data_IF_298172196149
#
_entry.id   IF_298172196149
#
_cell.length_a   1.000
_cell.length_b   1.000
_cell.length_c   1.000
_cell.angle_alpha   90.00
_cell.angle_beta   90.00
_cell.angle_gamma   90.00
#
_symmetry.space_group_name_H-M   'P 1'
#
loop_
_entity.id
_entity.type
_entity.pdbx_description
1 polymer ?
#
# COMPACT_ATOMS: atom_id res chain seq x y z
N UNK A 1 -31.72 17.28 -2.37
CA UNK A 1 -31.80 15.97 -3.45
C UNK A 1 -30.38 15.62 -2.66
N UNK A 2 -30.28 15.28 -1.88
CA UNK A 2 -28.67 14.57 -1.28
C UNK A 2 -28.88 13.13 -0.33
N UNK A 3 -30.30 12.78 -0.45
CA UNK A 3 -29.99 11.64 0.50
C UNK A 3 -29.92 10.17 -0.09
N UNK A 4 -30.74 10.64 -1.18
CA UNK A 4 -31.43 9.32 -1.88
C UNK A 4 -29.83 8.98 -2.88
N UNK A 5 -28.73 9.84 -3.04
CA UNK A 5 -27.75 9.53 -3.82
C UNK A 5 -27.06 8.55 -2.66
N UNK A 6 -26.93 9.05 -1.94
CA UNK A 6 -25.34 9.02 -0.71
C UNK A 6 -26.16 7.07 -0.45
N UNK A 7 -27.56 6.70 -0.32
CA UNK A 7 -27.73 5.51 -0.09
C UNK A 7 -27.73 4.33 -1.16
N UNK A 8 -28.07 5.00 -2.53
CA UNK A 8 -28.05 4.39 -3.61
C UNK A 8 -26.08 3.78 -4.11
N UNK A 9 -25.56 4.83 -3.72
CA UNK A 9 -24.04 4.78 -3.58
C UNK A 9 -23.28 3.55 -2.85
N UNK A 10 -23.79 3.68 -1.30
CA UNK A 10 -23.39 2.65 0.17
C UNK A 10 -23.46 1.18 -0.68
N UNK A 11 -25.44 1.13 -1.42
CA UNK A 11 -25.54 -0.07 -1.69
C UNK A 11 -24.53 -1.26 -3.13
N UNK A 12 -24.00 0.26 -3.88
CA UNK A 12 -23.43 -0.04 -4.97
C UNK A 12 -21.71 -0.32 -4.28
N UNK A 13 -21.10 0.17 -3.89
CA UNK A 13 -20.04 0.27 -3.22
C UNK A 13 -20.07 -1.74 -2.19
N UNK A 14 -21.34 -1.50 -1.53
CA UNK A 14 -21.33 -2.72 -0.82
C UNK A 14 -21.30 -4.11 -1.61
N UNK A 15 -22.25 -3.73 -2.92
CA UNK A 15 -22.11 -5.39 -3.84
C UNK A 15 -20.95 -5.23 -4.83
N UNK A 16 -20.02 -4.62 -5.20
CA UNK A 16 -18.64 -4.42 -5.36
C UNK A 16 -17.74 -5.20 -4.90
N UNK A 17 -18.05 -4.81 -3.04
CA UNK A 17 -17.45 -5.76 -2.26
C UNK A 17 -17.76 -6.90 -2.24
N UNK A 18 -18.95 -7.45 -2.05
CA UNK A 18 -19.54 -8.67 -2.49
C UNK A 18 -19.47 -9.86 -3.64
N UNK A 19 -18.69 -8.69 -4.85
CA UNK A 19 -18.03 -9.34 -6.36
C UNK A 19 -16.67 -9.93 -5.97
N UNK A 20 -16.14 -8.61 -5.29
CA UNK A 20 -14.47 -9.08 -5.18
C UNK A 20 -14.52 -9.89 -4.03
N UNK A 21 -15.30 -10.01 -3.37
CA UNK A 21 -15.19 -11.29 -2.18
C UNK A 21 -15.31 -12.67 -2.70
N UNK A 22 -16.60 -12.83 -3.73
CA UNK A 22 -17.13 -13.91 -4.38
C UNK A 22 -15.98 -14.36 -5.40
N UNK A 23 -15.42 -13.77 -6.17
CA UNK A 23 -13.95 -13.74 -7.29
C UNK A 23 -13.03 -14.50 -6.57
N UNK A 24 -12.46 -13.56 -5.38
CA UNK A 24 -11.07 -14.42 -4.70
C UNK A 24 -11.39 -15.60 -4.03
N UNK A 25 -12.58 -15.80 -3.23
CA UNK A 25 -13.01 -16.61 -3.17
C UNK A 25 -12.86 -17.98 -3.95
N UNK A 26 -13.56 -17.78 -4.81
CA UNK A 26 -13.42 -18.83 -6.51
C UNK A 26 -11.95 -19.14 -6.71
N UNK A 27 -10.83 -17.76 -6.39
CA UNK A 27 -9.67 -18.05 -6.80
C UNK A 27 -8.81 -19.01 -5.46
N UNK A 28 -8.94 -18.41 -4.16
CA UNK A 28 -8.75 -19.50 -3.18
C UNK A 28 -8.94 -21.24 -3.19
N UNK A 29 -10.35 -21.18 -3.66
CA UNK A 29 -10.84 -22.71 -3.99
C UNK A 29 -9.98 -23.41 -5.30
N UNK A 30 -9.33 -22.31 -6.44
CA UNK A 30 -8.56 -23.07 -7.69
C UNK A 30 -7.14 -23.24 -7.24
N UNK A 31 -6.64 -22.28 -6.35
CA UNK A 31 -5.32 -22.77 -5.36
C UNK A 31 -5.42 -24.10 -4.77
N UNK A 32 -6.71 -24.15 -3.90
CA UNK A 32 -6.59 -25.80 -3.11
C UNK A 32 -6.64 -26.92 -3.94
N UNK A 33 -7.79 -26.80 -4.55
CA UNK A 33 -7.85 -27.98 -5.99
C UNK A 33 -6.08 -28.09 -6.54
N UNK A 34 -5.48 -27.02 -6.77
CA UNK A 34 -4.15 -27.28 -7.36
C UNK A 34 -2.93 -27.99 -6.57
N UNK A 35 -3.11 -28.08 -5.25
CA UNK A 35 -2.54 -28.67 -4.17
C UNK A 35 -3.29 -30.45 -3.67
N UNK A 36 -4.16 -30.92 -4.97
CA UNK A 36 -5.42 -31.99 -4.77
C UNK A 36 -5.98 -31.98 -3.32
N UNK A 37 -6.34 -30.68 -2.76
CA UNK A 37 -7.58 -31.06 -2.29
C UNK A 37 -8.66 -30.84 -2.53
N UNK A 38 -9.95 -30.87 -1.95
CA UNK A 38 -11.11 -30.56 -2.59
C UNK A 38 -10.94 -29.13 -2.30
N UNK A 39 -12.02 -28.71 -3.10
CA UNK A 39 -12.44 -26.93 -3.73
C UNK A 39 -13.18 -26.45 -2.32
N UNK A 40 -13.62 -27.26 -1.72
CA UNK A 40 -14.81 -27.05 -0.76
C UNK A 40 -13.67 -27.35 0.60
N UNK A 41 -12.42 -27.39 0.84
CA UNK A 41 -11.54 -27.30 2.03
C UNK A 41 -11.61 -26.26 2.56
N UNK A 42 -11.32 -26.00 3.69
CA UNK A 42 -10.67 -24.81 4.29
C UNK A 42 -9.34 -24.50 4.00
N UNK A 43 -9.28 -23.44 3.41
CA UNK A 43 -7.96 -22.92 2.80
C UNK A 43 -6.74 -22.33 4.14
N UNK A 44 -7.63 -22.36 5.13
CA UNK A 44 -6.72 -21.97 6.66
C UNK A 44 -5.88 -23.20 7.06
N UNK A 45 -6.52 -24.59 6.69
CA UNK A 45 -6.36 -26.32 6.48
C UNK A 45 -5.19 -26.30 5.78
N UNK A 46 -5.74 -26.00 4.61
CA UNK A 46 -4.26 -26.45 3.30
C UNK A 46 -3.25 -25.52 3.28
N UNK A 47 -3.10 -24.24 3.40
CA UNK A 47 -2.31 -23.50 3.10
C UNK A 47 -1.97 -23.26 4.97
N UNK A 48 -0.43 -23.39 4.90
CA UNK A 48 0.62 -23.36 6.19
C UNK A 48 0.58 -21.58 6.66
N UNK A 49 0.77 -20.95 7.55
CA UNK A 49 1.43 -19.56 7.58
C UNK A 49 2.20 -19.11 7.15
N UNK A 50 2.68 -18.14 7.14
CA UNK A 50 3.71 -17.51 6.84
C UNK A 50 4.93 -17.89 7.71
N UNK A 51 6.18 -18.37 7.20
CA UNK A 51 7.18 -18.00 8.14
C UNK A 51 7.65 -16.83 8.52
N UNK A 52 8.54 -16.64 9.53
CA UNK A 52 8.89 -15.19 9.90
C UNK A 52 10.23 -15.06 9.14
N UNK A 53 11.06 -16.02 8.44
CA UNK A 53 12.20 -15.71 7.52
C UNK A 53 11.58 -16.58 6.69
N UNK A 54 11.42 -15.49 5.35
CA UNK A 54 11.02 -16.26 4.16
C UNK A 54 12.02 -17.60 3.18
N UNK A 55 12.90 -17.73 3.90
CA UNK A 55 13.79 -18.40 3.63
C UNK A 55 13.98 -20.09 4.46
N UNK A 56 12.53 -20.09 5.06
CA UNK A 56 12.76 -20.87 6.34
C UNK A 56 10.82 -21.58 5.44
N UNK A 57 10.90 -21.14 4.83
CA UNK A 57 9.43 -22.04 4.18
C UNK A 57 9.53 -23.41 3.82
N UNK A 58 8.06 -24.29 4.67
CA UNK A 58 8.80 -25.43 4.15
C UNK A 58 9.09 -25.62 2.74
N UNK A 59 9.36 -26.84 2.38
CA UNK A 59 9.51 -26.95 0.73
C UNK A 59 7.86 -28.24 0.08
N UNK A 60 7.61 -27.91 -0.34
CA UNK A 60 6.47 -28.12 -1.44
C UNK A 60 6.62 -29.14 -2.13
N UNK A 61 5.95 -30.31 -1.97
CA UNK A 61 6.15 -31.46 -2.68
C UNK A 61 4.66 -31.39 -3.79
N UNK A 62 5.31 -30.68 -4.80
CA UNK A 62 4.23 -31.15 -5.70
C UNK A 62 5.29 -30.60 -6.59
N UNK A 63 3.88 -31.42 -7.89
CA UNK A 63 4.69 -31.49 -9.38
C UNK A 63 4.95 -30.15 -9.86
N UNK A 64 5.81 -30.24 -11.23
CA UNK A 64 6.18 -28.82 -11.92
C UNK A 64 4.63 -28.08 -12.47
N UNK A 65 3.98 -29.19 -12.78
CA UNK A 65 2.43 -28.52 -13.46
C UNK A 65 1.11 -27.94 -12.20
N UNK A 66 1.34 -28.54 -11.36
CA UNK A 66 0.75 -28.04 -10.17
C UNK A 66 1.82 -26.51 -9.76
N UNK A 67 2.90 -26.33 -9.20
CA UNK A 67 3.81 -25.14 -8.84
C UNK A 67 3.48 -24.25 -9.91
N UNK A 68 3.69 -24.56 -11.50
CA UNK A 68 2.89 -23.35 -12.51
C UNK A 68 1.50 -22.74 -12.74
N UNK A 69 0.39 -23.92 -12.25
CA UNK A 69 -0.78 -23.24 -11.69
C UNK A 69 -0.95 -22.41 -10.32
N UNK A 70 -0.20 -22.94 -9.34
CA UNK A 70 -0.38 -22.38 -8.42
C UNK A 70 0.46 -21.32 -8.58
N UNK A 71 1.52 -20.74 -9.34
CA UNK A 71 2.18 -19.45 -9.22
C UNK A 71 0.99 -18.82 -10.54
N UNK A 72 0.29 -19.30 -11.29
CA UNK A 72 -0.95 -18.70 -11.95
C UNK A 72 -1.61 -18.05 -11.65
N UNK A 73 -2.74 -19.19 -10.51
CA UNK A 73 -3.39 -18.95 -9.06
C UNK A 73 -3.10 -17.77 -8.34
N UNK A 74 -1.75 -17.70 -7.65
CA UNK A 74 -1.11 -17.11 -7.08
C UNK A 74 -0.70 -15.72 -7.86
N UNK A 75 -0.65 -15.27 -8.97
CA UNK A 75 -0.47 -14.24 -9.76
C UNK A 75 -1.72 -13.48 -9.88
N UNK A 76 -2.87 -14.01 -10.61
CA UNK A 76 -4.37 -13.53 -10.02
C UNK A 76 -4.41 -12.75 -9.21
N UNK A 77 -3.90 -12.87 -7.85
CA UNK A 77 -3.93 -11.94 -6.68
C UNK A 77 -2.57 -10.91 -6.38
N UNK A 78 -1.96 -10.70 -7.67
CA UNK A 78 -0.93 -9.78 -7.35
C UNK A 78 0.56 -10.45 -7.24
N UNK A 79 0.46 -11.83 -6.28
CA UNK A 79 1.86 -12.45 -5.84
C UNK A 79 2.64 -12.55 -6.15
N UNK A 80 3.88 -12.04 -6.78
CA UNK A 80 5.07 -12.31 -7.37
C UNK A 80 4.42 -12.16 -8.43
N UNK A 81 3.72 -10.43 -8.88
CA UNK A 81 4.07 -10.06 -10.10
C UNK A 81 4.72 -9.31 -10.94
N UNK A 82 4.91 -9.49 -12.48
CA UNK A 82 6.69 -8.76 -12.94
C UNK A 82 6.02 -7.76 -13.45
N UNK A 83 4.54 -7.01 -13.87
CA UNK A 83 4.11 -6.36 -14.75
C UNK A 83 3.36 -5.47 -13.78
N UNK A 84 3.23 -4.07 -13.70
CA UNK A 84 2.35 -3.35 -13.13
C UNK A 84 1.20 -3.08 -12.95
N UNK A 85 0.39 -3.04 -12.00
CA UNK A 85 -1.14 -2.85 -12.03
C UNK A 85 -1.23 -0.88 -11.63
N UNK A 86 -1.48 -0.11 -12.52
CA UNK A 86 -1.71 0.97 -11.86
C UNK A 86 -2.92 1.51 -11.19
N UNK A 87 -2.93 2.65 -10.19
CA UNK A 87 -4.16 2.52 -9.39
C UNK A 87 -4.57 4.37 -10.46
N UNK A 88 -6.08 3.98 -10.81
CA UNK A 88 -6.50 4.96 -11.01
C UNK A 88 -7.33 5.63 -10.12
N UNK A 89 -6.83 5.80 -9.02
CA UNK A 89 -7.27 6.83 -7.80
C UNK A 89 -7.41 8.09 -7.88
N UNK A 90 -8.23 8.91 -7.93
CA UNK A 90 -7.89 10.39 -7.65
C UNK A 90 -6.83 11.32 -6.83
N UNK A 91 -7.19 10.44 -5.66
CA UNK A 91 -5.80 10.89 -4.92
C UNK A 91 -4.91 9.58 -4.19
N UNK A 92 -3.94 9.78 -4.25
CA UNK A 92 -2.70 8.41 -4.51
C UNK A 92 -1.62 8.81 -3.57
N UNK A 93 -1.38 7.85 -2.18
CA UNK A 93 -0.44 7.67 -1.42
C UNK A 93 0.43 6.89 -2.15
N UNK A 94 1.64 7.19 -2.06
CA UNK A 94 3.05 6.44 -2.07
C UNK A 94 3.29 6.10 -0.81
N UNK A 95 3.07 5.19 -0.50
CA UNK A 95 3.34 4.42 0.95
C UNK A 95 4.74 4.51 1.63
N UNK A 96 5.71 4.88 1.20
CA UNK A 96 7.35 5.46 1.59
C UNK A 96 7.92 4.12 1.71
N UNK A 97 9.01 3.81 2.75
CA UNK A 97 10.09 2.99 2.48
C UNK A 97 11.07 3.28 1.93
N UNK A 98 11.76 2.63 1.16
CA UNK A 98 12.98 2.97 0.51
C UNK A 98 13.25 3.65 -0.50
N UNK A 99 14.13 4.47 -1.21
CA UNK A 99 13.82 5.62 -2.05
C UNK A 99 13.58 4.91 -3.38
N UNK A 100 14.03 3.45 -3.67
CA UNK A 100 13.34 3.00 -5.30
C UNK A 100 12.32 2.44 -4.78
N UNK A 101 11.70 2.20 -3.80
CA UNK A 101 10.12 1.50 -3.59
C UNK A 101 9.25 3.00 -3.77
N UNK A 102 9.76 3.97 -3.29
CA UNK A 102 8.85 5.58 -3.50
C UNK A 102 9.36 5.59 -4.89
N UNK A 103 10.28 5.52 -5.73
CA UNK A 103 9.53 6.02 -7.03
C UNK A 103 9.29 4.91 -7.84
N UNK A 104 9.41 3.37 -7.44
CA UNK A 104 8.51 2.56 -8.60
C UNK A 104 7.10 2.93 -7.86
N UNK A 105 6.57 3.70 -6.86
CA UNK A 105 5.26 3.90 -6.25
C UNK A 105 4.83 4.77 -7.25
N UNK A 106 5.77 6.24 -7.71
CA UNK A 106 5.49 7.46 -7.88
C UNK A 106 5.22 6.54 -9.78
N UNK A 107 6.19 6.00 -10.40
CA UNK A 107 6.05 5.69 -11.65
C UNK A 107 4.66 5.03 -11.98
N UNK A 108 4.08 4.10 -11.01
CA UNK A 108 3.32 3.26 -11.54
C UNK A 108 1.67 4.21 -10.85
N UNK A 109 2.22 5.72 -10.76
CA UNK A 109 1.04 6.41 -10.35
C UNK A 109 0.26 7.44 -11.92
N UNK A 110 -1.04 6.61 -12.02
CA UNK A 110 -1.67 7.31 -13.21
C UNK A 110 -2.37 8.75 -13.01
N UNK A 111 -3.19 9.44 -13.84
CA UNK A 111 -4.07 10.48 -13.65
C UNK A 111 -4.41 10.52 -12.17
N UNK A 112 -3.77 11.19 -11.18
CA UNK A 112 -4.35 11.66 -10.17
C UNK A 112 -5.00 13.29 -9.88
N UNK A 113 -5.53 13.39 -9.30
CA UNK A 113 -6.17 15.26 -8.74
C UNK A 113 -5.06 15.58 -7.35
N UNK A 114 -4.34 14.34 -6.63
CA UNK A 114 -3.51 14.67 -5.75
C UNK A 114 -2.41 13.74 -5.26
N UNK A 115 -1.03 13.57 -5.25
CA UNK A 115 -0.23 12.49 -5.28
C UNK A 115 0.74 12.37 -3.63
N UNK A 116 0.37 11.82 -2.56
CA UNK A 116 0.61 12.49 -1.73
C UNK A 116 2.39 11.20 -1.33
N UNK A 117 3.21 11.79 -0.78
CA UNK A 117 4.46 11.09 -0.71
C UNK A 117 4.18 11.26 0.85
N UNK A 118 4.27 10.07 1.32
CA UNK A 118 4.36 9.48 2.48
C UNK A 118 5.75 9.13 3.14
N UNK A 119 5.94 9.53 4.31
CA UNK A 119 7.24 9.17 4.73
C UNK A 119 7.47 9.48 6.40
N UNK A 120 8.30 8.68 7.65
CA UNK A 120 8.65 8.98 8.73
C UNK A 120 10.18 9.59 8.92
N UNK A 121 9.84 10.55 9.79
CA UNK A 121 10.96 11.59 10.44
C UNK A 121 11.43 10.40 10.98
N UNK A 122 11.20 9.32 12.12
CA UNK A 122 12.08 8.62 12.81
C UNK A 122 12.65 7.37 12.19
N UNK A 123 12.17 7.01 11.00
CA UNK A 123 13.31 6.08 10.10
C UNK A 123 14.53 6.66 9.56
N UNK A 124 15.89 6.34 10.12
CA UNK A 124 16.74 6.68 9.42
C UNK A 124 17.20 6.33 8.09
N UNK A 125 17.79 6.84 7.18
CA UNK A 125 18.25 5.89 5.60
C UNK A 125 19.96 5.25 6.32
N UNK A 126 19.48 4.16 5.94
CA UNK A 126 20.47 2.74 5.69
C UNK A 126 21.96 3.36 4.56
N UNK A 127 22.92 3.09 4.76
CA UNK A 127 23.81 3.25 3.61
C UNK A 127 23.77 3.02 2.16
N UNK A 128 23.43 1.86 1.94
CA UNK A 128 22.19 0.92 0.97
C UNK A 128 21.71 2.18 -0.03
N UNK A 129 20.38 3.25 1.06
CA UNK A 129 19.78 4.64 0.58
C UNK A 129 19.90 5.43 0.06
N UNK A 130 21.39 6.11 1.20
CA UNK A 130 22.23 7.17 0.98
C UNK A 130 22.93 6.97 -0.52
N UNK A 131 23.42 5.98 -0.51
CA UNK A 131 24.81 5.53 -2.04
C UNK A 131 23.48 5.89 -2.89
N UNK A 132 22.35 5.12 -2.99
CA UNK A 132 21.24 5.47 -4.15
C UNK A 132 20.62 6.84 -4.27
N UNK A 133 20.58 7.63 -3.54
CA UNK A 133 20.16 8.69 -3.53
C UNK A 133 21.26 9.50 -4.00
N UNK A 134 22.48 9.52 -3.64
CA UNK A 134 23.64 10.33 -4.18
C UNK A 134 23.49 10.34 -5.80
N UNK A 135 22.93 9.05 -6.40
CA UNK A 135 23.01 9.09 -7.80
C UNK A 135 22.18 9.71 -8.66
N UNK A 136 20.88 10.20 -7.20
CA UNK A 136 19.94 10.52 -8.25
C UNK A 136 20.18 12.17 -8.32
N UNK A 137 20.16 12.76 -7.11
CA UNK A 137 20.25 14.11 -6.85
C UNK A 137 21.24 14.88 -7.69
N UNK A 138 20.75 16.32 -8.03
CA UNK A 138 21.61 17.24 -8.65
C UNK A 138 23.30 17.40 -7.65
N UNK A 139 24.19 17.82 -8.26
CA UNK A 139 25.00 17.93 -7.95
C UNK A 139 25.37 18.97 -6.72
N UNK A 140 25.90 18.42 -5.56
CA UNK A 140 25.70 19.33 -4.40
C UNK A 140 24.32 19.59 -3.17
N UNK A 141 23.67 18.50 -3.66
CA UNK A 141 22.45 18.49 -2.88
C UNK A 141 22.82 16.98 -2.21
N UNK A 142 22.69 17.35 -0.68
CA UNK A 142 23.07 16.03 0.19
C UNK A 142 21.75 15.30 0.63
N UNK A 143 21.84 13.59 0.37
CA UNK A 143 20.23 13.19 0.56
C UNK A 143 20.42 13.56 1.85
N UNK A 144 18.55 13.88 2.45
CA UNK A 144 18.14 13.52 3.52
C UNK A 144 18.18 12.31 4.35
N UNK A 145 18.73 12.75 5.62
CA UNK A 145 18.70 11.36 6.60
C UNK A 145 17.54 10.75 6.97
N UNK A 146 16.58 11.32 7.01
CA UNK A 146 15.26 10.07 6.90
C UNK A 146 14.57 9.92 5.91
N UNK A 147 13.42 9.58 6.25
CA UNK A 147 12.69 8.93 5.15
C UNK A 147 11.51 9.98 4.62
N UNK A 148 11.22 10.70 5.59
CA UNK A 148 10.17 11.83 5.01
C UNK A 148 10.92 12.99 4.52
N UNK A 149 12.06 13.58 4.90
CA UNK A 149 13.23 13.83 3.65
C UNK A 149 13.30 13.22 2.74
N UNK A 150 13.32 12.16 2.57
CA UNK A 150 13.91 11.40 1.20
C UNK A 150 12.73 11.42 0.53
N UNK A 151 11.78 11.20 0.77
CA UNK A 151 10.19 11.15 0.37
C UNK A 151 9.79 12.62 -0.85
N UNK A 152 10.52 13.37 0.23
CA UNK A 152 10.63 14.74 -0.21
C UNK A 152 11.38 15.12 -1.85
N UNK A 153 12.83 15.02 -1.48
CA UNK A 153 13.48 14.18 -2.36
C UNK A 153 13.25 13.90 -3.67
N UNK A 154 12.75 12.83 -3.16
CA UNK A 154 12.12 12.11 -4.85
C UNK A 154 10.31 12.43 -5.44
N UNK A 155 10.00 13.33 -4.28
CA UNK A 155 8.94 14.57 -4.75
C UNK A 155 9.60 15.36 -5.90
N UNK A 156 10.39 15.58 -5.62
CA UNK A 156 10.92 17.01 -6.46
C UNK A 156 11.59 16.69 -7.66
N UNK A 157 12.47 15.36 -7.79
CA UNK A 157 13.01 14.87 -8.61
C UNK A 157 11.61 14.25 -9.75
N UNK A 158 10.47 14.42 -9.69
CA UNK A 158 9.46 13.70 -10.36
C UNK A 158 9.21 14.54 -11.56
N UNK A 159 9.63 13.95 -12.71
CA UNK A 159 9.30 14.55 -14.22
C UNK A 159 7.86 15.53 -13.91
N UNK A 160 8.06 17.13 -14.20
CA UNK A 160 7.17 18.00 -14.18
C UNK A 160 6.68 18.98 -12.73
N UNK A 161 7.28 17.91 -11.98
CA UNK A 161 7.61 18.59 -10.72
C UNK A 161 7.85 20.27 -10.75
N UNK A 162 6.39 21.13 -9.69
CA UNK A 162 6.44 22.41 -10.03
C UNK A 162 6.88 22.68 -8.39
N UNK A 163 7.55 23.22 -8.02
CA UNK A 163 7.83 23.42 -6.37
C UNK A 163 6.45 24.91 -6.11
N UNK A 164 6.16 25.06 -5.09
CA UNK A 164 5.43 26.38 -4.50
C UNK A 164 6.52 27.36 -4.31
N UNK A 165 6.09 28.73 -3.99
CA UNK A 165 6.82 29.17 -3.83
C UNK A 165 7.08 29.72 -2.16
N UNK A 166 6.31 29.29 -1.58
CA UNK A 166 6.30 28.52 0.28
C UNK A 166 5.22 27.12 0.36
N UNK A 167 5.75 26.46 0.60
CA UNK A 167 5.11 25.23 1.43
C UNK A 167 3.51 25.72 1.87
N UNK A 168 2.96 24.80 1.53
CA UNK A 168 1.33 25.45 2.34
C UNK A 168 1.02 24.20 3.33
N UNK A 169 1.07 24.53 4.64
CA UNK A 169 0.65 23.00 5.63
C UNK A 169 -1.04 23.29 5.54
N UNK A 170 -1.77 22.25 5.33
CA UNK A 170 -3.24 21.77 4.96
C UNK A 170 -3.68 22.18 6.73
N UNK A 171 -5.15 22.60 6.86
CA UNK A 171 -5.74 22.67 8.35
C UNK A 171 -6.43 21.48 8.80
N UNK A 172 -5.28 20.07 8.29
CA UNK A 172 -5.51 19.10 9.25
C UNK A 172 -4.46 18.25 9.24
N UNK A 173 -4.74 17.33 10.25
CA UNK A 173 -3.97 16.27 10.76
C UNK A 173 -4.53 14.93 11.67
N UNK A 174 -4.06 14.38 12.23
CA UNK A 174 -4.39 13.16 13.02
C UNK A 174 -3.12 12.81 14.16
N UNK A 175 -4.45 12.53 15.31
CA UNK A 175 -3.96 12.01 16.85
C UNK A 175 -3.90 10.55 16.69
N UNK A 176 -2.14 10.54 16.74
CA UNK A 176 -1.75 8.73 17.19
C UNK A 176 -2.25 8.40 17.92
N UNK A 177 -1.95 8.89 19.41
CA UNK A 177 -2.70 8.40 20.71
C UNK A 177 -4.58 8.24 20.59
N UNK A 178 -5.13 8.85 19.52
CA UNK A 178 -6.56 8.34 19.70
C UNK A 178 -7.16 7.69 18.04
N UNK A 179 -6.18 6.58 17.81
CA UNK A 179 -6.60 5.73 16.97
C UNK A 179 -6.63 6.60 14.85
N UNK A 180 -5.79 7.29 15.30
CA UNK A 180 -5.41 8.57 13.89
C UNK A 180 -6.92 8.90 13.89
N UNK A 181 -7.66 9.47 14.79
CA UNK A 181 -8.49 10.67 14.53
C UNK A 181 -8.37 11.63 13.81
N UNK A 182 -8.86 12.55 12.62
CA UNK A 182 -8.95 13.32 12.61
C UNK A 182 -8.63 14.64 13.10
N UNK A 183 -7.50 15.49 13.24
CA UNK A 183 -7.65 16.83 13.64
C UNK A 183 -8.16 18.34 12.51
N UNK A 184 -8.92 18.72 12.57
CA UNK A 184 -8.86 20.14 12.15
C UNK A 184 -8.14 21.13 12.14
N UNK A 185 -6.76 20.67 12.37
CA UNK A 185 -6.06 21.97 12.72
C UNK A 185 -4.68 21.99 11.94
N UNK A 186 -3.82 22.54 11.73
CA UNK A 186 -3.03 23.02 10.80
C UNK A 186 -1.51 21.82 11.87
N UNK A 187 -1.66 20.85 11.65
CA UNK A 187 -0.49 20.00 12.15
C UNK A 187 0.82 20.00 12.08
N UNK A 188 1.08 20.10 10.69
CA UNK A 188 2.69 20.05 10.06
C UNK A 188 1.98 18.60 9.52
N UNK A 189 1.44 17.43 9.38
CA UNK A 189 1.36 15.98 8.80
C UNK A 189 0.91 16.18 7.79
N UNK A 190 0.41 17.21 6.86
CA UNK A 190 -0.19 17.46 5.67
C UNK A 190 0.21 18.35 4.78
N UNK A 191 1.13 18.80 4.31
CA UNK A 191 1.77 20.03 3.57
C UNK A 191 2.43 19.61 1.58
N UNK A 192 1.33 20.61 1.25
CA UNK A 192 1.59 20.91 -0.31
C UNK A 192 2.47 21.12 -0.20
N UNK A 193 3.96 20.91 -1.49
CA UNK A 193 4.59 20.98 -1.74
C UNK A 193 5.14 22.24 -3.24
N UNK A 194 4.38 21.61 -3.89
CA UNK A 194 4.24 21.49 -5.21
C UNK A 194 2.57 20.96 -6.33
N UNK A 195 3.12 20.46 -7.41
CA UNK A 195 1.94 20.03 -8.43
C UNK A 195 3.31 19.61 -9.37
N UNK A 196 2.40 18.42 -10.25
CA UNK A 196 2.62 17.74 -11.77
C UNK A 196 1.85 17.43 -12.33
N UNK A 197 1.86 18.85 -13.22
CA UNK A 197 0.73 19.00 -14.10
C UNK A 197 -0.87 19.86 -13.34
N UNK A 198 -1.57 19.18 -13.25
CA UNK A 198 -2.97 19.62 -12.49
C UNK A 198 -2.78 18.94 -10.96
N UNK A 199 -1.82 17.92 -10.92
CA UNK A 199 -2.16 17.05 -9.29
C UNK A 199 -1.10 18.03 -8.49
N UNK A 200 -2.09 18.02 -7.48
CA UNK A 200 -1.31 18.85 -6.10
C UNK A 200 -0.50 17.49 -5.59
N UNK A 201 0.95 18.30 -5.32
CA UNK A 201 1.76 17.34 -4.58
C UNK A 201 1.68 17.45 -2.81
N UNK A 202 1.54 16.63 -2.02
CA UNK A 202 1.32 16.65 -0.91
C UNK A 202 2.60 15.64 -0.17
N UNK A 203 3.41 16.11 0.73
CA UNK A 203 4.32 15.42 2.17
C UNK A 203 2.89 15.15 3.14
N UNK A 204 3.15 13.72 3.26
CA UNK A 204 2.48 13.14 4.43
C UNK A 204 2.94 12.48 5.30
N UNK A 205 3.12 13.18 6.10
CA UNK A 205 4.13 12.66 7.30
C UNK A 205 3.53 11.80 8.38
N UNK A 206 4.77 10.47 8.56
CA UNK A 206 3.97 9.28 9.56
C UNK A 206 4.34 9.30 10.49
N UNK A 207 4.01 9.96 11.79
CA UNK A 207 3.47 10.32 13.04
C UNK A 207 4.03 8.75 13.51
N UNK A 208 4.80 8.68 14.54
CA UNK A 208 4.72 7.10 15.06
C UNK A 208 5.40 7.28 16.80
N UNK A 209 4.74 6.72 18.23
CA UNK A 209 5.28 6.93 19.31
C UNK A 209 6.31 6.21 19.55
N UNK A 210 7.52 6.39 19.84
CA UNK A 210 8.55 5.80 20.24
C UNK A 210 9.25 5.52 21.72
N UNK A 211 9.13 3.99 22.18
CA UNK A 211 9.38 3.97 23.27
C UNK A 211 10.29 2.67 23.63
N UNK A 212 10.75 2.61 24.96
CA UNK A 212 11.98 1.77 25.42
C UNK A 212 11.02 0.72 25.82
N UNK A 213 10.88 -0.63 25.81
CA UNK A 213 10.39 -1.91 26.18
C UNK A 213 11.22 -2.40 28.00
N UNK A 214 10.84 -3.37 28.55
CA UNK A 214 11.15 -3.72 29.80
C UNK A 214 12.20 -4.02 29.28
N UNK A 215 13.03 -4.54 28.42
CA UNK A 215 13.84 -5.12 28.05
C UNK A 215 14.86 -3.90 27.46
N UNK A 216 14.57 -2.95 27.67
CA UNK A 216 15.70 -2.20 27.11
C UNK A 216 15.53 -1.63 25.86
N UNK A 217 15.18 -2.45 24.63
CA UNK A 217 15.23 -2.41 23.23
C UNK A 217 14.11 -1.12 23.04
N UNK A 218 14.56 -0.31 22.25
CA UNK A 218 14.02 0.51 21.36
C UNK A 218 12.52 0.07 20.75
N UNK A 219 11.40 0.72 20.60
CA UNK A 219 10.49 0.20 19.49
C UNK A 219 9.38 1.18 19.26
N UNK A 220 8.96 1.07 19.25
CA UNK A 220 7.64 1.95 18.78
C UNK A 220 6.03 1.36 18.28
N UNK A 221 5.21 2.40 18.25
CA UNK A 221 3.66 1.73 18.40
C UNK A 221 3.13 3.32 17.90
N UNK A 222 1.87 2.78 17.77
CA UNK A 222 0.87 4.16 17.22
C UNK A 222 1.28 4.06 16.30
N UNK A 223 2.16 3.65 15.01
CA UNK A 223 2.22 4.52 14.18
C UNK A 223 1.00 3.86 13.03
N UNK A 224 0.27 4.68 11.79
CA UNK A 224 -0.72 4.03 10.81
C UNK A 224 -0.19 3.51 9.91
N UNK A 225 -0.48 2.55 9.37
CA UNK A 225 -0.78 0.98 8.77
C UNK A 225 -1.11 1.99 7.49
N UNK A 226 -1.36 1.06 6.16
CA UNK A 226 -1.83 1.35 4.80
C UNK A 226 -3.01 1.74 5.08
N UNK A 227 -3.78 1.06 5.90
CA UNK A 227 -5.39 1.02 6.16
C UNK A 227 -5.60 2.49 6.81
N UNK A 228 -5.12 2.50 7.88
CA UNK A 228 -5.32 4.05 8.74
C UNK A 228 -4.82 5.28 7.47
N UNK A 229 -3.66 5.10 6.68
CA UNK A 229 -3.38 6.25 6.00
C UNK A 229 -4.82 6.39 5.05
N UNK A 230 -5.10 5.35 4.53
CA UNK A 230 -6.00 5.79 3.38
C UNK A 230 -7.69 5.90 4.15
N UNK A 231 -7.85 5.90 5.35
CA UNK A 231 -8.99 6.32 6.23
C UNK A 231 -8.84 8.01 6.70
N UNK A 232 -7.23 8.23 7.30
CA UNK A 232 -7.14 9.78 7.07
C UNK A 232 -7.12 10.55 6.20
N UNK A 233 -6.83 9.79 5.13
CA UNK A 233 -7.07 10.76 3.94
C UNK A 233 -8.23 10.71 3.68
N UNK A 234 -9.16 9.61 3.06
CA UNK A 234 -10.92 9.58 3.33
C UNK A 234 -11.48 10.73 4.40
N UNK A 235 -11.23 10.63 5.71
CA UNK A 235 -11.72 12.15 6.68
C UNK A 235 -11.30 13.01 6.31
N UNK A 236 -10.22 13.58 6.01
CA UNK A 236 -9.74 14.65 4.96
C UNK A 236 -10.58 14.97 3.82
N UNK A 237 -11.10 14.32 2.88
CA UNK A 237 -11.84 14.27 1.67
C UNK A 237 -13.19 15.26 2.59
N UNK A 238 -14.05 13.72 3.17
CA UNK A 238 -15.34 14.37 4.00
C UNK A 238 -15.46 15.47 4.28
N UNK A 239 -14.08 16.05 5.08
CA UNK A 239 -14.27 17.51 5.61
C UNK A 239 -13.99 18.44 4.88
N UNK A 240 -13.17 18.23 3.90
CA UNK A 240 -13.50 19.24 2.86
C UNK A 240 -14.67 19.22 1.87
N UNK A 241 -15.78 18.19 2.37
CA UNK A 241 -16.85 18.28 1.33
C UNK A 241 -17.05 17.46 0.19
N UNK A 242 -15.29 16.58 0.03
CA UNK A 242 -15.71 15.59 -1.49
C UNK A 242 -15.94 14.41 -0.83
N UNK A 243 -17.11 13.90 -0.68
CA UNK A 243 -17.34 12.29 -0.56
C UNK A 243 -17.14 11.42 -1.35
N UNK A 244 -16.67 11.30 -2.62
CA UNK A 244 -16.74 11.13 -3.57
C UNK A 244 -15.13 10.58 -4.85
N UNK A 245 -14.43 11.32 -4.54
CA UNK A 245 -13.22 10.88 -4.96
C UNK A 245 -12.82 9.62 -4.44
N UNK A 246 -12.40 8.48 -4.69
CA UNK A 246 -11.55 7.90 -4.56
C UNK A 246 -9.96 7.94 -4.09
N UNK A 247 -9.91 7.45 -2.93
CA UNK A 247 -8.17 7.38 -2.24
C UNK A 247 -7.43 5.93 -3.46
N UNK A 248 -6.14 5.80 -3.25
CA UNK A 248 -5.49 4.90 -3.59
C UNK A 248 -4.60 4.53 -2.88
N UNK A 249 -3.33 3.68 -2.60
CA UNK A 249 -2.36 3.47 -2.06
C UNK A 249 -1.42 2.80 -3.16
N UNK A 250 -0.14 3.27 -3.50
CA UNK A 250 0.75 2.66 -4.73
C UNK A 250 1.43 1.39 -3.62
N UNK A 251 1.89 0.58 -3.68
CA UNK A 251 2.52 -0.51 -2.99
C UNK A 251 3.11 -1.62 -3.99
N UNK A 252 4.12 -2.72 -3.11
CA UNK A 252 4.45 -3.64 -3.88
C UNK A 252 3.64 -5.23 -4.37
N UNK A 253 3.75 -5.80 -5.31
CA UNK A 253 3.28 -6.76 -5.92
C UNK A 253 3.86 -7.87 -4.58
N UNK A 254 4.84 -7.92 -3.99
CA UNK A 254 5.49 -8.58 -2.40
C UNK A 254 4.87 -8.43 -1.31
N UNK A 255 3.62 -7.97 -1.27
CA UNK A 255 1.98 -7.93 -0.63
C UNK A 255 0.99 -7.21 -0.85
N UNK A 256 0.60 -8.32 -1.61
CA UNK A 256 -0.32 -8.63 -2.29
C UNK A 256 -1.83 -8.08 -1.65
N UNK A 257 -1.37 -9.34 -0.09
CA UNK A 257 -2.17 -9.12 0.90
C UNK A 257 -2.62 -7.54 1.43
N UNK A 258 -2.17 -6.42 0.63
CA UNK A 258 -2.87 -5.11 1.28
C UNK A 258 -3.79 -4.51 0.23
N UNK A 259 -3.79 -5.48 -0.82
CA UNK A 259 -5.12 -5.30 -1.78
C UNK A 259 -6.32 -5.49 -1.30
N UNK A 260 -6.60 -6.31 0.10
CA UNK A 260 -7.58 -6.83 0.57
C UNK A 260 -7.85 -5.54 1.60
N UNK A 261 -6.63 -5.52 2.52
CA UNK A 261 -6.85 -4.32 3.50
C UNK A 261 -7.43 -2.97 3.18
N UNK A 262 -6.75 -2.61 1.47
CA UNK A 262 -7.69 -1.13 1.02
C UNK A 262 -9.15 -1.48 1.08
N UNK A 263 -9.70 -2.25 0.70
CA UNK A 263 -11.22 -2.70 -0.07
C UNK A 263 -11.67 -3.11 1.72
N UNK A 264 -10.94 -3.45 2.56
CA UNK A 264 -11.86 -3.12 3.63
C UNK A 264 -11.71 -1.95 4.86
N UNK A 265 -10.56 -1.16 4.38
CA UNK A 265 -10.83 0.30 4.75
C UNK A 265 -11.75 1.09 4.08
N UNK A 266 -11.83 1.32 2.57
CA UNK A 266 -12.70 1.85 1.58
C UNK A 266 -14.28 0.71 2.42
N UNK A 267 -14.41 -0.28 2.87
CA UNK A 267 -15.50 -0.45 3.24
C UNK A 267 -16.44 0.35 4.47
N UNK A 268 -15.20 0.55 5.31
CA UNK A 268 -15.82 0.75 7.00
C UNK A 268 -15.26 2.42 6.77
N UNK A 269 -15.39 3.03 5.31
CA UNK A 269 -15.24 4.83 5.31
C UNK A 269 -16.73 5.06 4.21
N UNK A 270 -17.04 4.28 3.73
CA UNK A 270 -18.25 4.26 2.55
C UNK A 270 -17.74 5.13 1.33
N UNK A 271 -16.32 4.90 1.31
CA UNK A 271 -15.49 5.16 -0.14
C UNK A 271 -15.04 4.38 -0.96
N UNK A 272 -14.63 4.42 -1.81
CA UNK A 272 -14.11 3.86 -2.79
C UNK A 272 -12.69 4.22 -2.84
N UNK A 273 -11.60 2.80 -2.21
CA UNK A 273 -10.12 3.04 -2.17
C UNK A 273 -9.94 1.70 -3.23
N UNK A 274 -8.35 1.93 -3.91
CA UNK A 274 -7.76 1.54 -4.79
C UNK A 274 -6.45 1.29 -4.37
N UNK A 275 -6.05 0.30 -5.23
CA UNK A 275 -4.35 -0.44 -5.02
C UNK A 275 -3.95 -0.18 -6.06
N UNK A 276 -2.56 0.51 -6.12
CA UNK A 276 -1.40 0.24 -7.66
C UNK A 276 -0.86 -0.76 -6.87
N UNK A 277 -0.06 -1.70 -7.70
CA UNK A 277 0.76 -2.09 -7.76
C UNK A 277 2.20 -2.22 -7.95
N UNK A 278 3.21 -1.94 -8.08
CA UNK A 278 4.62 -1.98 -9.09
C UNK A 278 5.16 -3.32 -9.12
N UNK A 279 4.68 -3.97 -10.15
CA UNK A 279 5.51 -5.43 -11.00
C UNK A 279 7.51 -5.33 -10.34
N UNK A 280 7.56 -6.60 -10.81
CA UNK A 280 9.40 -6.30 -10.14
C UNK A 280 10.35 -6.20 -11.16
N UNK A 281 9.74 -6.30 -12.50
CA UNK A 281 10.13 -5.23 -13.54
C UNK A 281 10.85 -4.01 -13.44
N UNK A 282 9.60 -3.00 -12.91
CA UNK A 282 10.18 -1.71 -12.51
C UNK A 282 10.40 -1.53 -11.44
N UNK A 283 10.60 -2.18 -10.12
CA UNK A 283 11.31 -1.99 -9.09
C UNK A 283 13.34 -2.04 -10.18
N UNK A 284 13.61 -3.30 -11.22
CA UNK A 284 14.61 -3.98 -11.53
C UNK A 284 15.21 -2.84 -12.39
N UNK A 285 14.11 -1.99 -12.94
CA UNK A 285 14.39 -0.65 -13.73
C UNK A 285 15.25 0.20 -13.21
N UNK A 286 14.77 0.53 -12.10
CA UNK A 286 14.56 1.99 -11.21
C UNK A 286 16.30 1.67 -10.27
N UNK A 287 16.34 -0.31 -9.83
CA UNK A 287 17.18 -0.37 -9.24
C UNK A 287 18.94 -0.48 -10.37
N UNK A 288 18.46 -0.46 -11.70
CA UNK A 288 19.78 -1.13 -12.47
C UNK A 288 20.09 -2.65 -12.14
N UNK A 289 19.23 -3.47 -11.70
CA UNK A 289 19.60 -4.28 -11.06
C UNK A 289 19.06 -5.37 -12.36
N UNK A 290 19.31 -6.70 -12.41
CA UNK A 290 18.46 -8.14 -13.11
C UNK A 290 17.54 -8.31 -12.08
N UNK A 291 15.84 -8.62 -13.14
CA UNK A 291 14.83 -8.70 -12.51
C UNK A 291 14.90 -10.05 -11.60
N UNK A 292 14.43 -10.02 -10.80
CA UNK A 292 14.03 -10.57 -9.39
C UNK A 292 13.18 -11.74 -9.72
N UNK A 293 14.07 -12.81 -9.24
CA UNK A 293 12.84 -14.37 -9.48
C UNK A 293 11.96 -14.14 -8.78
N UNK A 294 10.49 -14.84 -9.42
CA UNK A 294 9.66 -15.02 -8.90
C UNK A 294 9.18 -15.48 -7.54
N UNK A 295 8.56 -15.16 -7.02
CA UNK A 295 8.16 -15.36 -5.63
C UNK A 295 8.56 -16.99 -5.02
N UNK A 296 9.41 -17.65 -4.78
CA UNK A 296 9.78 -18.77 -4.11
C UNK A 296 8.44 -19.58 -3.34
N UNK A 297 8.24 -20.87 -4.64
CA UNK A 297 7.22 -21.65 -4.56
C UNK A 297 6.65 -21.78 -3.41
N UNK A 298 7.80 -22.47 -2.76
CA UNK A 298 7.42 -22.55 -0.76
C UNK A 298 6.68 -21.48 -0.48
N UNK A 299 7.29 -20.04 -0.65
CA UNK A 299 6.73 -19.01 -0.08
C UNK A 299 4.63 -18.58 -0.29
N UNK A 300 4.84 -19.42 -1.42
CA UNK A 300 3.10 -19.27 -2.18
C UNK A 300 1.93 -19.27 -0.73
N UNK A 301 1.93 -20.20 -0.43
CA UNK A 301 0.70 -20.91 0.51
C UNK A 301 0.91 -19.77 1.68
N UNK A 302 1.99 -19.46 2.61
CA UNK A 302 2.12 -18.45 3.51
C UNK A 302 1.58 -16.81 3.06
N UNK A 303 1.50 -16.72 2.17
CA UNK A 303 1.08 -15.25 1.08
C UNK A 303 -0.60 -15.62 1.05
N UNK A 304 -0.80 -16.51 0.14
CA UNK A 304 -2.53 -17.22 0.55
C UNK A 304 -2.92 -17.52 1.61
N UNK A 305 -2.49 -18.24 2.83
CA UNK A 305 -2.98 -18.01 4.16
C UNK A 305 -3.14 -16.40 4.18
N UNK A 306 -2.57 -15.61 4.56
CA UNK A 306 -2.65 -14.06 5.47
C UNK A 306 -3.66 -13.50 4.39
N UNK A 307 -3.47 -13.78 3.04
CA UNK A 307 -4.75 -13.23 1.87
C UNK A 307 -5.87 -14.05 2.68
N UNK A 308 -6.14 -15.37 2.84
CA UNK A 308 -7.35 -15.74 3.44
C UNK A 308 -7.99 -15.26 5.28
N UNK A 309 -7.11 -15.07 5.53
CA UNK A 309 -7.35 -14.62 7.07
C UNK A 309 -8.13 -13.04 6.38
N UNK A 310 -7.21 -12.58 6.07
CA UNK A 310 -8.26 -10.94 5.98
C UNK A 310 -9.26 -11.09 4.99
N UNK A 311 -9.67 -11.76 3.90
CA UNK A 311 -10.61 -11.87 3.35
C UNK A 311 -11.41 -12.32 4.04
N UNK A 312 -11.59 -13.24 4.79
CA UNK A 312 -12.82 -13.87 6.35
C UNK A 312 -12.65 -12.77 7.24
N UNK A 313 -11.70 -11.54 7.31
CA UNK A 313 -12.36 -10.56 8.42
C UNK A 313 -13.13 -9.82 7.44
N UNK A 314 -12.82 -9.75 5.74
CA UNK A 314 -13.67 -8.85 5.43
C UNK A 314 -14.98 -8.93 5.13
N UNK A 315 -14.84 -10.55 5.16
CA UNK A 315 -16.29 -10.86 5.12
C UNK A 315 -17.15 -10.46 6.09
N UNK A 316 -16.67 -10.79 7.26
CA UNK A 316 -17.12 -10.61 8.88
C UNK A 316 -17.31 -9.87 8.79
N UNK A 317 -17.22 -8.09 8.38
CA UNK A 317 -17.58 -6.88 8.39
C UNK A 317 -18.40 -6.60 7.56
N UNK A 318 -18.98 -7.53 6.96
CA UNK A 318 -20.21 -7.23 5.59
C UNK A 318 -21.31 -7.92 6.13
N UNK A 319 -21.13 -8.89 6.65
CA UNK A 319 -22.30 -9.76 7.36
C UNK A 319 -23.39 -8.74 8.42
#
# INVERSE_FOLDING_TARGET
>A
MSEVSQTEQTFQNKQNIEAYIAERVGWMADAVEVLGESRDSDPLQVFAPATEIRDDAVALVISDEQAVKLREVAGRFGIGGEVDVKSAASHQILEGGKPWKIEAEAQITDEARTILFAGSPFRMLGQDELDYLKTRLPEGVKPAADEYGMSRQIAELQDGFQALEEDAVLPFGYDIENSHALVKEATGQLVRIGNIGDADVVMLRVDRENYVDEEGTNKYRNQPDSAALLKIIGKVLSACGDEQSSVGINSSTTYASRAVDTVRAGLSNGREFKVGMYGRQTLADIKGEPIAAPTGINQIPGELHTMQEKLSQLQAELA
#
